data_IF_989734441297
#
_entry.id   IF_989734441297
#
_cell.length_a   1.000
_cell.length_b   1.000
_cell.length_c   1.000
_cell.angle_alpha   90.00
_cell.angle_beta   90.00
_cell.angle_gamma   90.00
#
_symmetry.space_group_name_H-M   'P 1'
#
loop_
_entity.id
_entity.type
_entity.pdbx_description
1 polymer ?
#
# COMPACT_ATOMS: atom_id res chain seq x y z
N UNK A 1 -2.20 31.54 -1.48
CA UNK A 1 -2.93 31.30 -2.64
C UNK A 1 -2.71 30.26 -3.32
N UNK A 2 -1.17 30.18 -3.70
CA UNK A 2 -0.56 29.25 -5.12
C UNK A 2 -0.86 27.84 -4.37
N UNK A 3 -0.62 27.47 -3.32
CA UNK A 3 -1.30 26.24 -2.46
C UNK A 3 -2.17 25.26 -3.08
N UNK A 4 -3.74 26.45 -2.79
CA UNK A 4 -4.96 25.87 -3.30
C UNK A 4 -4.86 25.85 -4.58
N UNK A 5 -4.41 26.77 -5.25
CA UNK A 5 -4.12 26.70 -6.76
C UNK A 5 -3.69 25.64 -7.24
N UNK A 6 -2.48 24.80 -7.07
CA UNK A 6 -1.71 23.60 -7.05
C UNK A 6 -2.46 22.63 -6.98
N UNK A 7 -3.41 22.61 -5.44
CA UNK A 7 -4.14 21.45 -5.27
C UNK A 7 -5.31 21.17 -6.07
N UNK A 8 -5.64 22.62 -6.62
CA UNK A 8 -7.33 22.62 -7.67
C UNK A 8 -7.06 21.58 -9.00
N UNK A 9 -5.18 21.43 -9.66
CA UNK A 9 -4.55 21.64 -10.51
C UNK A 9 -4.73 19.78 -10.46
N UNK A 10 -4.03 19.82 -9.72
CA UNK A 10 -3.90 18.64 -8.93
C UNK A 10 -4.89 17.54 -9.02
N UNK A 11 -6.14 18.26 -8.51
CA UNK A 11 -7.42 17.20 -8.38
C UNK A 11 -8.79 17.32 -9.80
N UNK A 12 -7.57 18.08 -10.48
CA UNK A 12 -8.59 18.62 -11.38
C UNK A 12 -9.11 17.20 -12.54
N UNK A 13 -7.94 15.82 -12.68
CA UNK A 13 -7.90 15.17 -13.40
C UNK A 13 -7.52 13.60 -12.81
N UNK A 14 -8.22 12.69 -13.68
CA UNK A 14 -8.07 11.64 -13.07
C UNK A 14 -6.84 10.80 -13.99
N UNK A 15 -7.24 9.46 -13.65
CA UNK A 15 -5.90 8.47 -14.87
C UNK A 15 -7.19 8.16 -16.01
N UNK A 16 -8.52 8.51 -15.69
CA UNK A 16 -9.42 8.22 -17.03
C UNK A 16 -9.74 9.03 -17.85
N UNK A 17 -9.54 10.46 -17.36
CA UNK A 17 -10.24 11.76 -18.01
C UNK A 17 -9.05 12.54 -18.60
N UNK A 18 -8.05 12.44 -18.68
CA UNK A 18 -6.63 13.20 -18.88
C UNK A 18 -7.34 13.76 -20.60
N UNK A 19 -6.83 14.70 -20.84
CA UNK A 19 -6.64 15.17 -22.28
C UNK A 19 -6.55 14.69 -23.58
N UNK A 20 -7.05 14.03 -24.51
CA UNK A 20 -6.25 13.22 -25.52
C UNK A 20 -4.89 14.03 -25.94
N UNK A 21 -4.76 15.27 -26.28
CA UNK A 21 -3.55 16.41 -26.38
C UNK A 21 -2.52 15.95 -25.39
N UNK A 22 -3.09 15.82 -24.22
CA UNK A 22 -1.83 15.61 -22.97
C UNK A 22 -1.04 14.06 -22.59
N UNK A 23 -2.28 13.09 -23.60
CA UNK A 23 -1.96 11.73 -23.38
C UNK A 23 -0.46 11.31 -23.60
N UNK A 24 0.01 11.64 -24.46
CA UNK A 24 1.85 11.28 -25.01
C UNK A 24 2.48 11.55 -24.05
N UNK A 25 2.35 12.70 -23.52
CA UNK A 25 3.43 12.84 -22.56
C UNK A 25 3.24 12.43 -21.13
N UNK A 26 1.56 12.27 -20.72
CA UNK A 26 1.48 11.58 -19.19
C UNK A 26 1.65 10.15 -19.70
N UNK A 27 1.50 9.60 -20.18
CA UNK A 27 2.15 8.23 -20.25
C UNK A 27 3.44 8.10 -20.28
N UNK A 28 4.35 8.72 -21.33
CA UNK A 28 5.88 8.51 -20.94
C UNK A 28 6.31 9.42 -19.99
N UNK A 29 6.19 10.04 -19.12
CA UNK A 29 6.12 10.50 -18.03
C UNK A 29 5.93 9.32 -16.97
N UNK A 30 4.30 8.85 -16.74
CA UNK A 30 4.44 7.86 -15.85
C UNK A 30 5.34 6.88 -16.30
N UNK A 31 5.08 6.06 -17.75
CA UNK A 31 6.48 4.78 -17.62
C UNK A 31 7.71 5.09 -16.98
N UNK A 32 8.56 6.13 -17.22
CA UNK A 32 9.40 6.92 -17.25
C UNK A 32 10.20 6.46 -15.00
N UNK A 33 8.79 7.58 -14.55
CA UNK A 33 8.17 6.99 -13.23
C UNK A 33 8.39 5.87 -12.25
N UNK A 34 7.61 4.88 -13.39
CA UNK A 34 7.46 3.71 -12.83
C UNK A 34 8.72 3.02 -13.30
N UNK A 35 9.31 2.93 -14.07
CA UNK A 35 10.81 2.17 -14.12
C UNK A 35 11.69 2.94 -13.33
N UNK A 36 12.34 3.80 -13.13
CA UNK A 36 12.76 4.75 -11.99
C UNK A 36 12.36 3.77 -10.60
N UNK A 37 11.25 4.13 -10.26
CA UNK A 37 11.24 3.74 -9.33
C UNK A 37 11.00 1.79 -8.88
N UNK A 38 10.90 1.29 -9.99
CA UNK A 38 11.00 -0.23 -10.11
C UNK A 38 12.77 -0.68 -10.09
N UNK A 39 13.79 0.13 -11.18
CA UNK A 39 14.80 0.00 -10.55
C UNK A 39 15.32 0.50 -9.33
N UNK A 40 14.79 1.14 -8.94
CA UNK A 40 15.39 1.91 -7.31
C UNK A 40 15.23 0.83 -6.23
N UNK A 41 14.03 -0.40 -6.46
CA UNK A 41 13.27 -1.30 -5.53
C UNK A 41 14.13 -2.20 -5.40
N UNK A 42 14.64 -2.89 -6.66
CA UNK A 42 15.67 -3.77 -7.33
C UNK A 42 16.57 -3.62 -6.99
N UNK A 43 17.23 -2.21 -6.77
CA UNK A 43 18.45 -2.33 -6.65
C UNK A 43 18.71 -2.78 -4.97
N UNK A 44 17.76 -1.78 -4.18
CA UNK A 44 17.37 -1.95 -3.03
C UNK A 44 17.20 -3.30 -2.27
N UNK A 45 16.27 -3.66 -2.92
CA UNK A 45 16.59 -5.47 -2.43
C UNK A 45 17.70 -6.32 -3.06
N UNK A 46 18.19 -6.25 -4.01
CA UNK A 46 19.71 -7.10 -4.24
C UNK A 46 20.89 -6.18 -3.30
N UNK A 47 21.05 -5.09 -3.27
CA UNK A 47 22.03 -4.74 -2.61
C UNK A 47 22.02 -4.89 -0.83
N UNK A 48 20.69 -5.02 0.02
CA UNK A 48 20.22 -5.04 1.30
C UNK A 48 20.27 -6.16 2.03
N UNK A 49 20.82 -5.92 2.99
CA UNK A 49 20.35 -7.48 4.09
C UNK A 49 18.80 -7.17 4.44
N UNK A 50 18.25 -8.42 3.38
CA UNK A 50 17.05 -8.44 4.13
C UNK A 50 16.74 -9.65 5.36
N UNK A 51 16.19 -9.53 5.96
CA UNK A 51 15.74 -9.97 7.38
C UNK A 51 14.29 -10.68 7.77
N UNK A 52 13.73 -11.46 7.30
CA UNK A 52 12.29 -11.87 7.70
C UNK A 52 11.88 -12.81 8.63
N UNK A 53 10.93 -12.65 10.00
CA UNK A 53 10.17 -13.63 10.86
C UNK A 53 9.27 -13.40 10.94
N UNK A 54 8.35 -14.32 11.51
CA UNK A 54 7.25 -15.19 11.20
C UNK A 54 6.26 -15.46 9.81
N UNK A 55 7.49 -15.83 9.23
CA UNK A 55 6.84 -17.08 8.09
C UNK A 55 6.33 -17.74 8.48
N UNK A 56 5.87 -18.24 9.50
CA UNK A 56 5.38 -19.45 9.98
C UNK A 56 3.57 -19.04 9.88
N UNK A 57 3.27 -17.58 10.10
CA UNK A 57 2.33 -17.24 10.10
C UNK A 57 1.86 -16.78 8.39
N UNK A 58 2.30 -16.89 7.24
CA UNK A 58 1.60 -16.99 6.17
C UNK A 58 1.62 -18.72 5.35
N UNK A 59 1.87 -19.35 6.77
CA UNK A 59 0.84 -20.73 6.36
C UNK A 59 -0.19 -21.37 6.22
N UNK A 60 -0.57 -20.29 7.06
CA UNK A 60 -2.40 -20.76 7.94
C UNK A 60 -3.55 -20.54 6.60
N UNK A 61 -3.18 -19.80 5.83
CA UNK A 61 -4.42 -19.50 4.90
C UNK A 61 -2.86 -19.01 3.02
N UNK A 62 -4.16 -18.99 2.09
CA UNK A 62 -3.49 -18.78 0.51
C UNK A 62 -3.65 -17.37 0.64
N UNK A 63 -4.28 -16.36 1.33
CA UNK A 63 -4.10 -15.00 0.69
C UNK A 63 -4.45 -14.37 2.21
N UNK A 64 -3.97 -13.24 2.34
CA UNK A 64 -4.16 -11.85 3.45
C UNK A 64 -4.56 -10.89 3.10
N UNK A 65 -5.14 -9.89 4.09
CA UNK A 65 -4.69 -8.43 4.48
C UNK A 65 -3.82 -7.95 4.74
N UNK A 66 -1.91 -7.37 3.93
CA UNK A 66 -1.49 -7.35 4.36
C UNK A 66 -1.34 -5.74 5.31
N UNK A 67 -0.65 -5.50 6.29
CA UNK A 67 -1.33 -4.54 7.10
C UNK A 67 0.40 -3.92 7.50
N UNK A 68 0.78 -2.58 7.14
CA UNK A 68 1.93 -1.76 7.68
C UNK A 68 1.57 -0.29 7.66
N UNK A 69 2.24 0.51 8.48
CA UNK A 69 2.08 2.49 8.40
C UNK A 69 2.40 2.68 7.12
N UNK A 70 1.96 3.80 6.41
CA UNK A 70 2.06 4.75 5.19
C UNK A 70 3.93 4.90 5.18
N UNK A 71 4.70 4.93 6.02
CA UNK A 71 5.91 5.55 6.48
C UNK A 71 6.72 4.68 5.98
N UNK A 72 5.93 3.06 6.11
CA UNK A 72 7.11 1.80 5.42
C UNK A 72 7.15 1.60 4.22
N UNK A 73 6.18 2.13 3.44
CA UNK A 73 5.38 1.33 2.00
C UNK A 73 7.05 1.50 0.92
N UNK A 74 7.64 2.58 1.40
CA UNK A 74 8.96 1.87 0.48
C UNK A 74 9.65 0.97 0.82
N UNK A 75 10.09 0.70 1.85
CA UNK A 75 10.75 -0.23 2.88
C UNK A 75 10.00 -1.50 2.12
N UNK A 76 8.92 -1.62 2.31
CA UNK A 76 7.65 -2.62 1.93
C UNK A 76 8.31 -2.70 0.07
N UNK A 77 7.84 -1.73 -0.79
CA UNK A 77 8.07 -1.90 -2.24
C UNK A 77 9.61 -2.75 -2.28
N UNK A 78 10.52 -1.87 -1.34
CA UNK A 78 11.96 -2.88 -1.70
C UNK A 78 12.49 -4.00 -0.85
N UNK A 79 11.32 -4.67 -0.28
CA UNK A 79 11.51 -6.26 0.24
C UNK A 79 10.36 -6.70 -0.36
N UNK A 80 9.70 -7.05 -1.35
CA UNK A 80 8.20 -7.16 -1.92
C UNK A 80 8.44 -6.99 -3.44
N UNK A 81 9.18 -7.55 -4.10
CA UNK A 81 9.56 -6.90 -5.67
C UNK A 81 8.71 -8.48 -6.54
N UNK A 82 7.45 -8.93 -5.57
CA UNK A 82 6.90 -10.08 -6.54
C UNK A 82 5.38 -10.17 -5.82
N UNK A 83 4.79 -9.45 -6.32
CA UNK A 83 2.66 -10.19 -6.25
C UNK A 83 2.65 -11.21 -6.97
N UNK A 84 1.92 -11.72 -6.66
CA UNK A 84 1.53 -13.03 -6.85
C UNK A 84 -0.13 -12.80 -6.52
N UNK A 85 -1.55 -13.25 -7.15
CA UNK A 85 -2.65 -13.06 -6.30
C UNK A 85 -3.23 -11.82 -5.95
N UNK A 86 -2.58 -10.82 -5.84
CA UNK A 86 -2.87 -9.32 -5.70
C UNK A 86 -3.79 -8.29 -5.79
N UNK A 87 -4.90 -7.54 -5.46
CA UNK A 87 -5.62 -6.87 -5.55
C UNK A 87 -5.32 -5.72 -4.93
N UNK A 88 -5.25 -4.51 -5.40
CA UNK A 88 -4.89 -3.21 -4.91
C UNK A 88 -5.89 -2.04 -4.96
N UNK A 89 -6.34 -1.53 -3.37
CA UNK A 89 -6.82 -0.05 -3.56
C UNK A 89 -5.97 0.69 -3.84
N UNK A 90 -6.06 1.79 -4.78
CA UNK A 90 -5.48 3.00 -5.48
C UNK A 90 -5.86 4.34 -5.77
N UNK A 91 -5.91 5.22 -5.48
CA UNK A 91 -5.89 6.65 -6.09
C UNK A 91 -6.53 6.70 -7.09
N UNK A 92 -7.21 7.05 -7.47
CA UNK A 92 -7.20 7.70 -9.38
C UNK A 92 -6.99 8.62 -9.68
N UNK A 93 -6.21 9.82 -9.22
CA UNK A 93 -5.34 10.75 -9.59
C UNK A 93 -4.20 10.48 -10.32
N UNK A 94 -4.32 11.69 -11.64
CA UNK A 94 -3.65 11.24 -12.92
C UNK A 94 -2.40 11.16 -12.32
N UNK A 95 -1.42 11.76 -11.21
CA UNK A 95 -0.19 11.56 -11.01
C UNK A 95 0.08 10.02 -10.58
N UNK A 96 -0.75 9.43 -10.14
CA UNK A 96 -0.98 8.04 -9.45
C UNK A 96 -0.54 6.79 -10.44
N UNK A 97 -0.84 7.76 -12.08
CA UNK A 97 -0.80 6.26 -13.18
C UNK A 97 0.90 5.68 -12.99
N UNK A 98 1.93 6.46 -12.60
CA UNK A 98 3.17 6.31 -12.30
C UNK A 98 3.60 4.63 -11.50
N UNK A 99 2.78 5.15 -10.23
CA UNK A 99 2.09 3.58 -9.38
C UNK A 99 1.95 3.28 -9.86
N UNK A 100 0.44 3.28 -10.41
CA UNK A 100 -0.17 2.07 -10.87
C UNK A 100 0.31 1.08 -11.83
N UNK A 101 1.60 1.40 -12.94
CA UNK A 101 2.11 0.99 -13.75
C UNK A 101 3.32 0.15 -12.98
N UNK A 102 4.23 1.11 -11.99
CA UNK A 102 5.01 0.42 -11.20
C UNK A 102 4.63 -0.74 -10.36
N UNK A 103 3.38 -1.10 -9.51
CA UNK A 103 2.47 -2.09 -8.67
C UNK A 103 2.39 -2.98 -9.92
N UNK A 104 2.12 -2.64 -11.12
CA UNK A 104 1.84 -3.57 -12.33
C UNK A 104 3.27 -4.65 -12.56
N UNK A 105 4.45 -3.70 -12.67
CA UNK A 105 5.54 -4.72 -12.96
C UNK A 105 5.88 -5.36 -11.83
N UNK A 106 5.84 -4.79 -10.37
CA UNK A 106 6.03 -6.11 -9.29
C UNK A 106 4.76 -6.79 -9.27
N UNK A 107 4.09 -7.29 -10.40
CA UNK A 107 3.07 -8.30 -10.58
C UNK A 107 1.82 -7.85 -9.34
N UNK A 108 1.27 -6.58 -9.36
CA UNK A 108 0.00 -7.18 -9.07
C UNK A 108 -0.67 -6.77 -9.82
N UNK A 109 -2.04 -7.96 -9.96
CA UNK A 109 -2.69 -8.19 -10.67
C UNK A 109 -3.90 -7.66 -11.29
N UNK A 110 -5.02 -6.92 -9.88
CA UNK A 110 -5.61 -5.87 -9.65
C UNK A 110 -5.34 -5.05 -9.25
N UNK A 111 -6.03 -3.53 -10.11
CA UNK A 111 -5.77 -2.18 -9.04
C UNK A 111 -7.32 -1.41 -9.66
N UNK A 112 -7.67 -1.23 -8.23
CA UNK A 112 -8.88 -1.22 -7.78
C UNK A 112 -9.14 0.26 -8.12
N UNK A 113 -9.91 1.34 -8.17
CA UNK A 113 -9.86 2.53 -8.49
C UNK A 113 -10.30 3.29 -7.54
N UNK A 114 -9.67 4.05 -6.14
CA UNK A 114 -10.67 4.46 -5.00
C UNK A 114 -9.76 4.69 -3.80
N UNK A 115 -10.42 5.44 -3.22
CA UNK A 115 -9.93 6.13 -2.00
C UNK A 115 -10.84 6.55 -0.96
N UNK A 116 -10.71 7.19 0.13
CA UNK A 116 -11.40 8.01 0.88
C UNK A 116 -11.41 9.34 0.06
N UNK A 117 -13.15 9.75 -0.21
CA UNK A 117 -13.46 11.23 -0.70
C UNK A 117 -13.53 10.99 -2.00
N UNK A 118 -13.09 9.23 -2.88
CA UNK A 118 -13.14 9.07 -4.21
C UNK A 118 -13.73 7.95 -4.43
N UNK A 119 -14.74 7.30 -4.80
CA UNK A 119 -15.34 6.35 -4.66
C UNK A 119 -15.01 5.45 -3.79
N UNK A 120 -14.36 5.41 -2.23
CA UNK A 120 -14.02 4.28 -1.79
C UNK A 120 -14.98 3.50 -1.42
N UNK A 121 -16.20 3.80 -0.94
CA UNK A 121 -17.06 2.58 -0.85
C UNK A 121 -17.37 1.71 -2.33
N UNK A 122 -16.96 1.87 -3.30
CA UNK A 122 -17.26 0.95 -4.26
C UNK A 122 -16.03 -0.01 -4.63
N UNK A 123 -14.81 0.88 -4.25
CA UNK A 123 -13.44 0.35 -4.57
C UNK A 123 -13.71 -0.87 -2.94
N UNK A 124 -13.78 -0.45 -2.08
CA UNK A 124 -13.99 -1.44 -1.01
C UNK A 124 -15.16 -2.53 -1.32
N UNK A 125 -15.69 -2.40 -1.99
CA UNK A 125 -17.07 -3.57 -2.01
C UNK A 125 -16.11 -4.41 -2.85
N UNK A 126 -15.44 -4.04 -4.26
CA UNK A 126 -14.77 -4.92 -5.09
C UNK A 126 -13.36 -5.36 -4.63
N UNK A 127 -12.56 -4.44 -3.58
CA UNK A 127 -11.67 -5.44 -3.02
C UNK A 127 -11.81 -6.83 -2.35
N UNK A 128 -13.23 -6.27 -1.35
CA UNK A 128 -14.09 -7.39 -0.41
C UNK A 128 -14.36 -8.24 -1.64
N UNK A 129 -14.96 -8.28 -3.10
CA UNK A 129 -15.07 -9.28 -3.69
C UNK A 129 -14.22 -9.93 -4.45
N UNK A 130 -12.61 -8.97 -4.58
CA UNK A 130 -11.14 -9.95 -4.80
C UNK A 130 -10.93 -10.79 -3.58
N UNK A 131 -10.53 -10.34 -2.66
CA UNK A 131 -10.43 -11.13 -1.46
C UNK A 131 -11.39 -12.47 -1.67
N UNK A 132 -12.17 -12.47 -1.67
CA UNK A 132 -13.61 -13.87 -1.58
C UNK A 132 -12.74 -14.62 -2.10
N UNK A 133 -11.89 -13.63 -3.50
CA UNK A 133 -11.87 -14.55 -4.75
C UNK A 133 -10.18 -15.40 -4.84
N UNK A 134 -9.76 -15.30 -3.45
CA UNK A 134 -8.22 -15.04 -3.30
C UNK A 134 -7.08 -14.62 -3.39
N UNK A 135 -7.85 -13.05 -3.48
CA UNK A 135 -6.65 -12.35 -3.60
C UNK A 135 -6.10 -11.68 -2.47
N UNK A 136 -4.61 -11.79 -2.26
CA UNK A 136 -3.99 -10.64 -1.25
C UNK A 136 -4.35 -9.19 -1.69
N UNK A 137 -4.52 -8.40 -0.34
CA UNK A 137 -3.83 -7.23 -0.74
C UNK A 137 -2.88 -6.47 0.49
N UNK A 138 -2.90 -5.28 0.13
CA UNK A 138 -1.58 -4.11 1.21
C UNK A 138 -2.78 -3.09 1.12
N UNK A 139 -2.88 -3.24 3.08
CA UNK A 139 -3.92 -1.32 2.79
C UNK A 139 -3.17 -1.10 4.01
N UNK A 140 -2.97 0.12 4.22
CA UNK A 140 -1.86 1.40 5.22
C UNK A 140 -3.60 2.10 5.65
N UNK A 141 -3.40 1.25 7.25
CA UNK A 141 -4.31 2.21 8.43
C UNK A 141 -4.64 3.40 8.13
N UNK A 142 -2.97 3.95 8.27
CA UNK A 142 -2.79 5.17 8.38
C UNK A 142 -3.57 6.46 7.27
N UNK A 143 -3.58 5.84 6.16
CA UNK A 143 -4.20 6.13 5.19
C UNK A 143 -5.41 6.48 4.28
N UNK A 144 -5.64 7.50 3.56
CA UNK A 144 -4.89 8.25 2.73
C UNK A 144 -4.52 9.59 3.61
N UNK A 145 -3.56 10.51 3.72
CA UNK A 145 -3.98 11.76 4.16
C UNK A 145 -3.33 12.10 5.91
N UNK A 146 -3.90 10.64 6.28
CA UNK A 146 -3.60 10.35 8.11
C UNK A 146 -4.28 10.70 9.08
N UNK A 147 -3.71 11.14 10.03
CA UNK A 147 -2.33 11.81 10.75
C UNK A 147 -1.92 10.10 10.63
N UNK A 148 -0.16 10.51 10.88
CA UNK A 148 0.72 9.07 10.84
C UNK A 148 0.72 8.19 12.27
N UNK A 149 0.42 7.00 11.67
CA UNK A 149 0.56 6.07 13.48
C UNK A 149 -0.85 6.02 13.81
N UNK A 150 -1.87 6.62 12.95
CA UNK A 150 -3.36 6.39 13.84
C UNK A 150 -4.16 5.65 12.73
N UNK A 151 -4.58 4.54 13.33
CA UNK A 151 -5.43 3.30 12.48
C UNK A 151 -6.45 3.90 12.14
N UNK A 152 -7.47 3.63 10.99
CA UNK A 152 -8.71 4.07 10.77
C UNK A 152 -9.09 2.85 10.64
N UNK A 153 -10.46 2.80 10.63
CA UNK A 153 -11.01 1.44 11.12
C UNK A 153 -11.72 0.56 9.49
N UNK A 154 -11.23 1.80 8.13
CA UNK A 154 -11.58 0.89 7.48
C UNK A 154 -10.66 -0.42 6.68
N UNK A 155 -9.90 -1.06 7.14
CA UNK A 155 -9.46 -2.13 7.22
C UNK A 155 -10.35 -3.40 8.18
N UNK A 156 -10.45 -2.68 9.22
CA UNK A 156 -11.10 -3.88 9.51
C UNK A 156 -12.72 -3.94 9.49
N UNK A 157 -13.04 -3.08 8.56
CA UNK A 157 -14.56 -3.79 8.06
C UNK A 157 -14.58 -4.26 6.11
N UNK A 158 -13.28 -4.18 5.94
CA UNK A 158 -12.65 -5.08 5.02
C UNK A 158 -12.49 -6.51 4.92
N UNK A 159 -11.99 -6.82 6.38
CA UNK A 159 -11.37 -7.98 7.03
C UNK A 159 -13.11 -8.61 7.55
N UNK A 160 -13.72 -7.92 8.08
CA UNK A 160 -14.95 -8.33 8.69
C UNK A 160 -16.03 -9.08 7.56
N UNK A 161 -16.23 -8.31 6.03
CA UNK A 161 -16.79 -8.44 4.94
C UNK A 161 -16.25 -9.47 4.01
N UNK A 162 -14.61 -9.49 4.52
CA UNK A 162 -14.26 -10.37 3.33
C UNK A 162 -14.17 -12.27 3.86
N UNK A 163 -13.78 -11.74 5.54
CA UNK A 163 -13.52 -13.28 6.08
C UNK A 163 -12.28 -13.14 6.18
N UNK A 164 -11.46 -12.51 5.96
CA UNK A 164 -10.03 -12.74 5.22
C UNK A 164 -8.95 -11.88 6.72
N UNK A 165 -8.36 -12.45 7.48
CA UNK A 165 -7.56 -12.06 8.16
C UNK A 165 -6.38 -10.73 8.02
N UNK A 166 -6.08 -9.86 8.99
CA UNK A 166 -5.41 -8.98 8.61
C UNK A 166 -3.78 -9.82 9.03
N UNK A 167 -3.03 -9.42 8.43
CA UNK A 167 -2.12 -9.57 8.60
C UNK A 167 -0.66 -8.34 9.32
N UNK A 168 -0.59 -8.11 10.20
CA UNK A 168 0.18 -6.70 10.58
C UNK A 168 2.01 -7.09 10.15
N UNK A 169 2.61 -6.67 9.68
CA UNK A 169 3.84 -6.05 9.23
C UNK A 169 4.51 -5.23 9.76
N UNK A 170 5.50 -5.35 10.13
CA UNK A 170 7.01 -4.75 11.41
C UNK A 170 7.82 -4.41 10.27
N UNK A 171 8.19 -3.44 10.54
CA UNK A 171 9.86 -2.97 9.48
C UNK A 171 10.63 -2.26 10.11
N UNK A 172 11.56 -2.62 10.56
CA UNK A 172 12.44 -2.14 11.40
C UNK A 172 14.40 -1.60 10.14
N UNK A 173 14.44 -0.67 10.01
CA UNK A 173 15.61 -0.54 8.92
C UNK A 173 16.71 0.25 9.53
N UNK A 174 17.98 0.13 9.23
CA UNK A 174 19.62 0.88 9.53
C UNK A 174 19.75 1.60 8.35
N UNK A 175 20.11 2.72 8.15
CA UNK A 175 20.91 3.76 6.67
C UNK A 175 19.36 4.01 6.16
N UNK A 176 17.75 4.94 6.47
CA UNK A 176 17.19 5.08 6.09
C UNK A 176 16.61 6.97 6.28
N UNK A 177 16.68 7.53 4.92
CA UNK A 177 16.00 9.04 5.43
C UNK A 177 14.82 8.75 5.85
N UNK A 178 14.41 9.78 6.71
CA UNK A 178 12.95 10.11 6.80
C UNK A 178 12.69 11.19 6.10
N UNK A 179 11.37 11.20 4.89
CA UNK A 179 11.09 12.47 4.39
C UNK A 179 10.33 13.36 5.32
N UNK A 180 10.21 14.52 4.84
CA UNK A 180 9.68 15.41 5.58
C UNK A 180 8.11 15.68 5.01
N UNK A 181 7.46 14.17 4.50
CA UNK A 181 6.15 14.03 4.07
C UNK A 181 5.07 13.98 5.52
N UNK A 182 3.74 13.85 5.09
CA UNK A 182 2.76 13.86 6.31
C UNK A 182 2.73 12.22 7.18
N UNK A 183 3.11 11.68 6.42
CA UNK A 183 3.28 10.08 7.14
C UNK A 183 5.05 9.45 7.30
N UNK A 184 5.92 10.91 7.12
CA UNK A 184 7.33 10.96 7.75
C UNK A 184 8.01 9.24 7.02
N UNK A 185 7.90 9.00 5.48
CA UNK A 185 8.18 8.24 4.92
C UNK A 185 9.53 7.76 5.31
N UNK A 186 9.89 6.46 5.49
CA UNK A 186 11.28 6.20 5.62
C UNK A 186 11.48 5.65 3.96
N UNK A 187 12.86 6.31 3.65
CA UNK A 187 13.53 6.16 2.04
C UNK A 187 14.63 4.92 2.51
N UNK A 188 14.95 4.29 2.16
CA UNK A 188 16.55 3.00 2.51
C UNK A 188 17.55 3.71 1.24
N UNK A 189 18.77 3.09 2.04
CA UNK A 189 19.37 3.38 1.06
C UNK A 189 20.24 1.99 0.33
N UNK A 190 20.71 1.40 -0.74
CA UNK A 190 21.00 0.75 -1.29
C UNK A 190 21.78 0.45 0.41
N UNK A 191 22.58 -1.30 0.16
CA UNK A 191 23.06 -2.18 1.09
C UNK A 191 22.71 -1.46 2.91
N UNK A 192 21.94 -1.18 2.62
CA UNK A 192 20.96 -1.16 4.27
C UNK A 192 20.74 -2.20 4.81
N UNK A 193 19.79 -2.55 6.07
CA UNK A 193 19.61 -3.86 6.85
C UNK A 193 18.22 -3.46 7.06
N UNK A 194 17.20 -4.33 6.42
CA UNK A 194 15.49 -4.26 6.52
C UNK A 194 15.28 -5.42 7.26
N UNK A 195 14.59 -5.34 8.39
CA UNK A 195 14.20 -6.44 9.14
C UNK A 195 12.58 -6.51 9.24
N UNK A 196 12.00 -7.50 8.81
CA UNK A 196 10.53 -7.54 8.50
C UNK A 196 9.80 -8.73 9.06
N UNK A 197 8.49 -8.59 10.16
CA UNK A 197 7.94 -9.19 10.89
C UNK A 197 6.79 -9.33 10.67
N UNK A 198 6.70 -10.67 10.35
CA UNK A 198 4.62 -10.89 10.48
C UNK A 198 4.85 -10.99 11.54
N UNK A 199 3.44 -10.67 11.68
CA UNK A 199 2.68 -11.01 13.02
C UNK A 199 1.88 -11.51 13.05
N UNK A 200 0.97 -12.47 14.36
CA UNK A 200 0.19 -13.31 14.27
C UNK A 200 -1.02 -12.83 13.07
N UNK A 201 -2.06 -13.46 12.42
CA UNK A 201 -3.19 -13.13 12.00
C UNK A 201 -3.98 -12.94 13.08
N UNK A 202 -4.78 -11.60 12.32
CA UNK A 202 -5.80 -10.72 13.25
C UNK A 202 -7.24 -10.94 12.43
N UNK A 203 -8.00 -11.87 13.23
CA UNK A 203 -9.57 -11.99 12.61
C UNK A 203 -10.51 -11.36 13.11
N UNK A 204 -11.36 -10.61 12.59
CA UNK A 204 -12.34 -9.95 12.69
C UNK A 204 -13.83 -10.22 12.50
N UNK A 205 -14.36 -10.39 13.52
CA UNK A 205 -15.99 -10.64 13.45
C UNK A 205 -16.41 -9.35 14.26
N UNK A 206 -18.09 -9.29 14.28
CA UNK A 206 -18.99 -8.35 14.98
C UNK A 206 -18.36 -8.37 16.48
N UNK A 207 -18.22 -9.80 17.15
CA UNK A 207 -17.89 -9.38 18.72
C UNK A 207 -16.42 -9.21 18.98
N UNK A 208 -15.72 -9.42 18.19
CA UNK A 208 -14.08 -9.14 18.16
C UNK A 208 -13.68 -7.68 17.56
N UNK A 209 -14.42 -6.77 16.68
CA UNK A 209 -14.16 -5.72 16.16
C UNK A 209 -13.66 -4.53 16.76
N UNK A 210 -13.72 -4.07 18.13
CA UNK A 210 -13.42 -3.30 18.74
C UNK A 210 -11.79 -3.67 19.37
N UNK A 211 -11.57 -5.53 19.75
CA UNK A 211 -10.61 -5.59 20.15
C UNK A 211 -9.64 -5.66 18.99
N UNK A 212 -10.23 -6.05 17.93
CA UNK A 212 -9.23 -6.28 16.76
C UNK A 212 -8.70 -5.10 16.44
N UNK A 213 -9.32 -4.17 16.82
CA UNK A 213 -8.70 -2.92 16.67
C UNK A 213 -7.41 -2.18 17.15
N UNK A 214 -7.88 -2.24 18.33
CA UNK A 214 -6.62 -2.38 19.37
C UNK A 214 -5.35 -3.09 19.30
N UNK A 215 -5.80 -4.50 19.18
CA UNK A 215 -4.85 -5.36 18.37
C UNK A 215 -3.69 -5.00 17.59
N UNK A 216 -4.62 -4.58 15.90
CA UNK A 216 -4.20 -3.79 15.12
C UNK A 216 -3.09 -2.65 15.71
N UNK A 217 -3.61 -2.04 16.19
CA UNK A 217 -2.80 -0.78 16.69
C UNK A 217 -1.77 -1.35 17.51
N UNK A 218 -1.66 -2.08 18.54
CA UNK A 218 -1.13 -2.59 19.48
C UNK A 218 0.56 -3.45 18.49
N UNK A 219 -0.07 -3.68 17.46
CA UNK A 219 0.57 -5.36 16.26
C UNK A 219 1.63 -4.04 15.72
N UNK A 220 0.94 -2.78 15.11
CA UNK A 220 1.70 -1.78 14.25
C UNK A 220 3.02 -1.06 14.93
N UNK A 221 2.46 -0.74 16.76
CA UNK A 221 3.83 -0.15 17.29
C UNK A 221 3.31 1.29 17.35
#
# INVERSE_FOLDING_TARGET
>A
MVRKLWKSILNRYDVTNVPTILLPVFYLFSYVCAAVYFAYAVIVHFTSKILIEGEEHLATRPNYIFCHWHTYIILYFSVFIRHRSHAWMQHPLWFMKGIHIFLRLLGVEKIILGSTGHHGHEAARLLVESLKGGYSTVLLPDGPGGPPFVAKRGVLHIALQSGIPILPIRFQAKRVIQLKTWDKKKWPFPFCTIKVQYLEPIWVTNDTFDNAYNELTKALG
#
